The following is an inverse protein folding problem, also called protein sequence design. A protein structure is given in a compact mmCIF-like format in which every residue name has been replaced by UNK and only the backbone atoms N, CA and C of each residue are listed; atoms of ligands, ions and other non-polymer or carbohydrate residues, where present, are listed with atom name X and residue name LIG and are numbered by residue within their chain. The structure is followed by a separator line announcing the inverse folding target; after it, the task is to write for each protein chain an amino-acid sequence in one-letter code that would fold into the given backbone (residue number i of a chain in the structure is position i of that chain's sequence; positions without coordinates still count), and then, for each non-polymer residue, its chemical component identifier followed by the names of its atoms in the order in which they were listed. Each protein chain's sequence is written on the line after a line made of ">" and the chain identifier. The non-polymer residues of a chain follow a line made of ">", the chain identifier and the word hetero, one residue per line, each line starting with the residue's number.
data_IF_722530749638
#
_entry.id   IF_722530749638
#
_cell.length_a   1.000
_cell.length_b   1.000
_cell.length_c   1.000
_cell.angle_alpha   90.00
_cell.angle_beta   90.00
_cell.angle_gamma   90.00
#
_symmetry.space_group_name_H-M   'P 1'
#
loop_
_entity.id
_entity.type
_entity.pdbx_description
1 polymer ?
#
# COMPACT_ATOMS: atom_id res chain seq x y z
N UNK A 1 50.66 -43.01 51.69
CA UNK A 1 50.12 -42.75 50.00
C UNK A 1 48.27 -42.71 49.68
N UNK A 2 48.43 -41.39 49.77
CA UNK A 2 47.45 -40.40 49.30
C UNK A 2 47.36 -40.71 47.73
N UNK A 3 45.70 -41.21 47.19
CA UNK A 3 45.39 -40.69 45.78
C UNK A 3 44.48 -39.92 45.67
N UNK A 4 45.19 -39.01 44.80
CA UNK A 4 44.46 -37.81 44.10
C UNK A 4 43.38 -38.66 43.03
N UNK A 5 41.82 -38.77 43.31
CA UNK A 5 40.75 -39.27 42.58
C UNK A 5 40.66 -37.50 41.46
N UNK A 6 40.99 -37.40 40.19
CA UNK A 6 40.63 -36.56 39.32
C UNK A 6 39.27 -36.68 38.96
N UNK A 7 38.20 -35.89 38.98
CA UNK A 7 37.08 -35.97 38.26
C UNK A 7 37.30 -35.11 37.20
N UNK A 8 37.23 -35.32 36.13
CA UNK A 8 36.89 -35.04 35.00
C UNK A 8 35.51 -34.62 34.47
N UNK A 9 35.17 -33.43 34.68
CA UNK A 9 33.88 -32.91 34.50
C UNK A 9 33.52 -32.31 32.93
N UNK A 10 32.73 -33.63 32.73
CA UNK A 10 32.59 -33.47 30.77
C UNK A 10 30.98 -32.47 30.72
N UNK A 11 31.71 -31.19 29.95
CA UNK A 11 30.40 -29.99 29.82
C UNK A 11 30.30 -30.53 28.26
N UNK A 12 29.17 -31.12 28.60
CA UNK A 12 28.21 -31.27 27.50
C UNK A 12 27.81 -29.60 26.81
N UNK A 13 28.19 -29.05 25.77
CA UNK A 13 27.71 -28.16 25.12
C UNK A 13 26.67 -28.42 24.16
N UNK A 14 25.20 -28.27 24.94
CA UNK A 14 24.34 -28.53 24.15
C UNK A 14 23.82 -27.56 23.05
N UNK A 15 24.67 -27.22 22.40
CA UNK A 15 24.49 -26.36 20.79
C UNK A 15 22.81 -26.27 20.56
N UNK A 16 22.30 -25.07 21.06
CA UNK A 16 20.64 -24.71 20.88
C UNK A 16 21.15 -24.00 19.21
N UNK A 17 20.86 -24.91 18.20
CA UNK A 17 20.96 -24.28 16.90
C UNK A 17 19.06 -23.56 16.95
N UNK A 18 19.26 -22.55 17.08
CA UNK A 18 17.97 -21.45 16.71
C UNK A 18 18.06 -21.06 15.49
N UNK A 19 17.46 -22.28 15.03
CA UNK A 19 16.37 -21.66 13.62
C UNK A 19 15.99 -20.21 13.72
N UNK A 20 16.61 -19.76 13.06
CA UNK A 20 15.92 -18.15 12.99
C UNK A 20 15.11 -18.51 12.11
N UNK A 21 13.66 -18.48 12.31
CA UNK A 21 12.39 -17.93 11.87
C UNK A 21 13.03 -16.77 11.36
N UNK A 22 12.99 -16.64 10.50
CA UNK A 22 12.99 -15.19 9.40
C UNK A 22 10.99 -14.95 9.34
N UNK A 23 11.24 -13.86 10.48
CA UNK A 23 9.98 -13.13 10.61
C UNK A 23 9.74 -12.16 9.29
N UNK A 24 9.08 -12.12 8.61
CA UNK A 24 8.48 -11.23 8.15
C UNK A 24 7.96 -10.00 8.65
N UNK A 25 8.49 -8.69 8.40
CA UNK A 25 8.67 -7.65 9.60
C UNK A 25 7.63 -6.94 8.69
N UNK A 26 7.07 -7.18 7.07
CA UNK A 26 6.48 -6.58 6.68
C UNK A 26 4.85 -6.99 6.37
N UNK A 27 3.53 -6.40 5.95
CA UNK A 27 3.38 -5.17 6.12
C UNK A 27 3.41 -4.51 7.62
N UNK A 28 3.27 -3.05 7.95
CA UNK A 28 3.07 -2.12 9.32
C UNK A 28 2.48 -1.46 9.05
N UNK A 29 1.50 -1.60 7.95
CA UNK A 29 0.48 -0.28 7.82
C UNK A 29 -0.72 -1.29 6.74
N UNK A 30 -2.06 -1.31 7.70
CA UNK A 30 -3.03 -1.19 6.62
C UNK A 30 -3.61 -0.65 6.42
N UNK A 31 -4.51 -0.24 4.89
CA UNK A 31 -4.79 0.49 4.18
C UNK A 31 -6.32 -0.46 3.38
N UNK A 32 -7.68 0.23 3.61
CA UNK A 32 -8.72 -0.31 2.87
C UNK A 32 -8.77 0.71 2.22
N UNK A 33 -8.65 0.58 0.78
CA UNK A 33 -8.80 1.58 -0.34
C UNK A 33 -10.34 1.25 -1.04
N UNK A 34 -10.55 2.65 -1.59
CA UNK A 34 -12.03 3.15 -2.38
C UNK A 34 -11.48 3.63 -3.48
N UNK A 35 -12.36 3.42 -4.43
CA UNK A 35 -11.68 4.00 -6.14
C UNK A 35 -12.92 4.57 -6.65
N UNK A 36 -12.99 5.83 -7.10
CA UNK A 36 -14.08 6.25 -7.66
C UNK A 36 -13.24 6.46 -9.53
N UNK A 37 -13.64 5.95 -10.59
CA UNK A 37 -13.27 6.17 -11.81
C UNK A 37 -14.20 7.21 -12.39
N UNK A 38 -14.00 8.50 -12.90
CA UNK A 38 -14.73 9.80 -13.12
C UNK A 38 -14.61 9.57 -15.00
N UNK A 39 -15.88 9.51 -15.53
CA UNK A 39 -15.97 9.58 -16.95
C UNK A 39 -16.16 11.05 -17.30
N UNK A 40 -16.09 11.72 -18.34
CA UNK A 40 -16.92 12.78 -18.64
C UNK A 40 -18.21 12.16 -19.77
N UNK A 41 -18.86 13.85 -20.39
CA UNK A 41 -19.53 13.09 -21.52
C UNK A 41 -19.44 12.23 -22.52
N UNK A 42 -18.40 12.10 -23.15
CA UNK A 42 -18.06 11.01 -23.93
C UNK A 42 -18.01 9.94 -23.45
N UNK A 43 -18.10 9.74 -22.10
CA UNK A 43 -17.47 8.76 -21.82
C UNK A 43 -15.85 8.17 -21.26
N UNK A 44 -14.73 9.14 -21.64
CA UNK A 44 -13.80 9.35 -21.37
C UNK A 44 -13.63 8.73 -20.10
N UNK A 45 -12.55 8.53 -19.64
CA UNK A 45 -12.00 8.30 -18.31
C UNK A 45 -10.50 9.71 -17.99
N UNK A 46 -11.09 10.50 -16.85
CA UNK A 46 -10.49 11.78 -16.87
C UNK A 46 -9.77 11.75 -15.87
N UNK A 47 -10.16 10.98 -14.11
CA UNK A 47 -9.88 11.28 -12.79
C UNK A 47 -9.88 9.95 -12.61
N UNK A 48 -9.27 9.42 -11.27
CA UNK A 48 -9.44 8.83 -10.14
C UNK A 48 -9.47 9.39 -9.16
N UNK A 49 -10.23 9.52 -8.18
CA UNK A 49 -10.49 9.44 -6.94
C UNK A 49 -10.39 8.46 -6.22
N UNK A 50 -9.77 8.72 -5.02
CA UNK A 50 -8.83 7.72 -3.98
C UNK A 50 -9.56 8.09 -2.37
N UNK A 51 -9.90 7.14 -1.91
CA UNK A 51 -10.07 7.13 0.09
C UNK A 51 -9.48 6.13 0.29
N UNK A 52 -8.36 6.39 1.18
CA UNK A 52 -7.88 5.30 1.78
C UNK A 52 -8.18 5.50 3.41
N UNK A 53 -8.35 4.43 3.62
CA UNK A 53 -8.98 4.54 5.61
C UNK A 53 -7.29 3.31 6.05
N UNK A 54 -6.47 4.23 6.70
CA UNK A 54 -5.89 3.79 7.81
C UNK A 54 -6.36 2.80 9.00
N UNK A 55 -5.57 1.55 9.44
CA UNK A 55 -5.67 1.00 10.82
C UNK A 55 -5.68 1.55 11.78
N UNK A 56 -6.40 0.99 13.24
CA UNK A 56 -6.57 1.92 14.10
C UNK A 56 -4.69 1.98 14.81
N UNK A 57 -4.09 1.15 14.42
CA UNK A 57 -2.14 0.94 15.20
C UNK A 57 -1.66 2.08 14.59
N UNK A 58 -2.28 2.38 13.14
CA UNK A 58 -0.92 3.06 12.34
C UNK A 58 -1.53 4.80 12.62
N UNK A 59 -2.93 4.96 12.47
CA UNK A 59 -3.98 5.90 12.76
C UNK A 59 -3.49 6.83 14.34
N UNK A 60 -3.35 5.50 15.10
CA UNK A 60 -3.10 5.77 16.85
C UNK A 60 -1.94 6.67 16.82
N UNK A 61 -0.65 6.11 15.97
CA UNK A 61 0.43 6.58 15.45
C UNK A 61 0.90 8.06 14.79
N UNK A 62 0.49 8.46 14.09
CA UNK A 62 -0.61 9.93 13.35
C UNK A 62 -0.98 10.84 14.56
N UNK A 63 -2.01 10.42 15.23
CA UNK A 63 -2.07 10.72 16.16
C UNK A 63 -1.53 11.66 17.35
N UNK A 64 -0.49 10.28 17.65
CA UNK A 64 0.79 10.68 18.76
C UNK A 64 1.77 11.47 18.52
N UNK A 65 2.17 11.48 16.71
CA UNK A 65 3.24 12.19 16.36
C UNK A 65 2.70 13.98 16.15
N UNK A 66 1.36 13.85 15.89
CA UNK A 66 0.93 15.13 15.08
C UNK A 66 0.08 16.11 16.13
N UNK A 67 -0.52 15.85 17.11
CA UNK A 67 -1.12 16.30 18.19
C UNK A 67 -0.40 17.19 19.01
N UNK A 68 -0.16 18.15 18.63
CA UNK A 68 0.88 19.09 19.49
C UNK A 68 0.36 19.65 20.32
N UNK A 69 -0.85 19.83 20.46
CA UNK A 69 -1.28 20.72 21.78
C UNK A 69 -1.55 19.84 22.90
N UNK A 70 -1.36 18.42 22.25
CA UNK A 70 -1.95 17.21 23.17
C UNK A 70 -3.32 17.37 24.31
N UNK A 71 -4.23 17.36 22.97
CA UNK A 71 -5.84 17.58 23.34
C UNK A 71 -6.44 15.93 22.75
N UNK A 72 -5.44 15.41 22.43
CA UNK A 72 -6.20 14.04 22.36
C UNK A 72 -6.81 14.09 20.42
N UNK A 73 -7.02 15.18 19.64
CA UNK A 73 -7.46 15.34 18.72
C UNK A 73 -6.39 15.51 17.48
N UNK A 74 -6.74 15.94 16.40
CA UNK A 74 -5.90 16.49 14.69
C UNK A 74 -6.82 17.54 14.72
N UNK A 75 -6.50 19.06 15.00
CA UNK A 75 -7.29 19.99 14.79
C UNK A 75 -6.49 20.06 12.91
N UNK A 76 -7.51 21.43 12.86
CA UNK A 76 -6.72 21.72 11.10
C UNK A 76 -5.33 21.73 10.57
N UNK A 77 -4.96 22.42 11.63
CA UNK A 77 -3.32 22.47 11.59
C UNK A 77 -2.34 22.24 11.44
N UNK A 78 -2.94 20.56 12.62
CA UNK A 78 -1.87 19.70 12.17
C UNK A 78 -2.33 18.70 11.64
N UNK A 79 -3.95 18.41 10.94
CA UNK A 79 -3.73 17.53 9.50
C UNK A 79 -3.15 18.44 8.31
N UNK A 80 -3.37 20.05 8.18
CA UNK A 80 -2.65 20.24 6.88
C UNK A 80 -1.28 19.64 7.30
N UNK A 81 -0.19 19.93 7.94
CA UNK A 81 1.25 19.37 8.27
C UNK A 81 0.88 17.71 8.47
N UNK A 82 0.30 17.23 8.25
CA UNK A 82 -0.23 15.35 8.06
C UNK A 82 0.09 15.30 6.68
N UNK A 83 -0.82 16.55 6.09
CA UNK A 83 -1.36 16.28 4.37
C UNK A 83 -0.04 16.52 3.72
N UNK A 84 0.41 17.45 4.22
CA UNK A 84 1.93 18.25 3.86
C UNK A 84 2.85 17.23 3.17
N UNK A 85 3.35 16.36 4.67
CA UNK A 85 4.25 15.34 4.13
C UNK A 85 3.59 14.11 3.80
N UNK A 86 2.67 13.72 3.58
CA UNK A 86 2.12 12.58 3.40
C UNK A 86 1.98 12.55 1.58
N UNK A 87 1.65 14.30 1.25
CA UNK A 87 1.33 14.59 -0.28
C UNK A 87 3.10 14.53 -0.69
N UNK A 88 4.18 14.94 -0.04
CA UNK A 88 5.63 14.69 -0.44
C UNK A 88 6.04 13.54 -0.39
N UNK A 89 6.04 12.35 0.59
CA UNK A 89 6.36 11.54 0.50
C UNK A 89 5.41 9.96 -0.64
N UNK A 90 4.16 10.24 -0.25
CA UNK A 90 3.64 9.14 -1.25
C UNK A 90 3.82 9.81 -2.84
N UNK A 91 4.00 11.14 -3.04
CA UNK A 91 4.10 11.22 -4.66
C UNK A 91 5.43 11.33 -5.01
N UNK A 92 6.34 10.69 -4.24
CA UNK A 92 7.96 10.27 -5.00
C UNK A 92 7.40 8.96 -5.37
N UNK A 93 6.65 8.17 -5.04
CA UNK A 93 6.24 6.86 -5.27
C UNK A 93 4.49 6.83 -6.07
N UNK A 94 4.57 7.82 -6.93
CA UNK A 94 3.76 7.54 -7.74
C UNK A 94 2.09 7.68 -7.08
N UNK A 95 1.78 7.88 -6.24
CA UNK A 95 0.75 7.93 -5.14
C UNK A 95 0.31 6.16 -4.86
N UNK A 96 1.52 5.15 -4.88
CA UNK A 96 1.09 4.00 -4.91
C UNK A 96 -0.20 3.45 -6.20
N UNK A 97 -0.09 3.99 -7.17
CA UNK A 97 -0.94 3.84 -8.04
C UNK A 97 -0.29 3.63 -9.46
N UNK A 98 -0.62 2.59 -10.05
CA UNK A 98 -0.14 2.51 -11.44
C UNK A 98 -1.60 2.44 -12.95
N UNK A 99 -1.76 2.64 -14.04
CA UNK A 99 -2.75 2.44 -14.50
C UNK A 99 -2.55 2.08 -15.54
N UNK A 100 -2.88 1.17 -16.28
CA UNK A 100 -2.67 0.40 -17.87
C UNK A 100 -3.93 0.35 -18.51
N UNK A 101 -4.09 0.67 -19.84
CA UNK A 101 -4.77 0.68 -20.92
C UNK A 101 -3.96 -0.21 -21.95
N UNK A 102 -4.71 -1.62 -21.96
CA UNK A 102 -4.06 -3.12 -22.87
C UNK A 102 -2.30 -2.82 -23.43
N UNK A 103 -2.11 -3.20 -21.66
CA UNK A 103 -0.96 -2.95 -21.16
C UNK A 103 0.14 -1.83 -21.23
N UNK A 104 -0.54 -0.95 -21.76
CA UNK A 104 0.00 0.21 -21.84
C UNK A 104 0.23 1.11 -20.85
N UNK A 105 0.85 1.98 -20.06
CA UNK A 105 0.80 2.88 -18.76
C UNK A 105 0.43 3.77 -19.24
N UNK A 106 -0.79 4.61 -18.60
CA UNK A 106 -1.00 5.68 -18.98
C UNK A 106 -0.37 6.53 -17.41
N UNK A 107 -0.34 8.13 -18.37
CA UNK A 107 0.00 9.00 -17.47
C UNK A 107 -0.67 9.79 -16.84
N UNK A 108 -0.78 10.03 -15.63
CA UNK A 108 -1.06 11.58 -14.88
C UNK A 108 -0.72 12.22 -14.25
N UNK A 109 -1.41 13.37 -13.53
CA UNK A 109 -0.83 14.97 -13.12
C UNK A 109 -0.89 13.93 -11.65
N UNK A 110 0.57 14.69 -11.10
CA UNK A 110 0.63 14.16 -9.66
C UNK A 110 -0.84 14.92 -8.88
N UNK A 111 -1.60 14.58 -7.90
CA UNK A 111 -2.22 15.14 -6.95
C UNK A 111 -1.42 16.49 -6.03
N UNK A 112 -2.28 18.19 -6.13
CA UNK A 112 -1.45 18.56 -6.24
C UNK A 112 -1.46 18.58 -4.23
N UNK A 113 -2.44 18.15 -3.56
CA UNK A 113 -2.45 17.56 -2.12
C UNK A 113 -3.34 16.47 -2.31
N UNK A 114 -2.64 15.84 -0.99
CA UNK A 114 -3.66 15.16 -0.37
C UNK A 114 -4.55 15.27 0.82
N UNK A 115 -5.60 15.41 0.75
CA UNK A 115 -6.54 15.32 2.23
C UNK A 115 -6.67 15.22 3.18
N UNK A 116 -6.08 15.10 4.69
CA UNK A 116 -6.13 14.01 5.61
C UNK A 116 -7.63 14.40 6.49
N UNK A 117 -7.84 13.21 6.92
CA UNK A 117 -8.63 13.75 7.91
C UNK A 117 -8.76 12.26 8.80
N UNK A 118 -9.31 12.86 10.06
CA UNK A 118 -8.75 11.78 10.93
C UNK A 118 -10.83 11.83 12.00
N UNK A 119 -11.78 10.24 11.81
CA UNK A 119 -12.30 9.79 12.26
C UNK A 119 -12.55 8.82 12.84
N UNK A 120 -13.75 8.14 13.85
CA UNK A 120 -13.80 7.53 14.18
C UNK A 120 -12.19 6.53 14.70
N UNK A 121 -11.33 7.29 15.24
CA UNK A 121 -9.59 6.86 15.71
C UNK A 121 -9.06 6.69 13.92
N UNK A 122 -9.40 6.61 13.20
CA UNK A 122 -8.62 6.53 11.88
C UNK A 122 -8.34 7.43 11.05
N UNK A 123 -7.04 7.50 10.80
CA UNK A 123 -7.08 8.64 9.50
C UNK A 123 -7.58 7.93 8.01
N UNK A 124 -7.79 8.97 7.44
CA UNK A 124 -8.69 8.88 5.93
C UNK A 124 -7.92 9.66 5.04
N UNK A 125 -6.96 9.30 4.02
CA UNK A 125 -6.31 10.04 2.86
C UNK A 125 -7.92 10.31 1.54
N UNK A 126 -8.02 11.56 0.94
CA UNK A 126 -8.61 11.65 0.15
C UNK A 126 -7.82 12.13 -0.99
N UNK A 127 -7.64 12.39 -2.25
CA UNK A 127 -6.97 12.31 -3.27
C UNK A 127 -7.46 11.85 -4.61
N UNK A 128 -6.96 12.88 -5.82
CA UNK A 128 -7.43 13.09 -7.10
C UNK A 128 -6.22 12.87 -8.10
N UNK A 129 -6.28 11.87 -9.26
CA UNK A 129 -4.87 11.86 -9.89
C UNK A 129 -6.03 11.94 -11.25
N UNK A 130 -5.42 12.91 -11.85
CA UNK A 130 -6.10 13.58 -13.50
C UNK A 130 -5.63 12.82 -14.63
N UNK A 131 -5.88 12.42 -15.25
CA UNK A 131 -4.90 12.41 -16.52
C UNK A 131 -4.81 13.27 -17.35
N UNK A 132 -3.36 13.09 -17.44
CA UNK A 132 -2.58 14.14 -18.32
C UNK A 132 -3.82 14.40 -19.92
N UNK A 133 -4.12 13.07 -20.17
CA UNK A 133 -5.48 13.51 -21.65
C UNK A 133 -6.20 12.14 -21.07
N UNK A 134 -7.73 12.24 -21.38
CA UNK A 134 -8.61 11.50 -21.33
C UNK A 134 -8.24 10.57 -22.13
N UNK A 135 -8.67 9.32 -21.10
CA UNK A 135 -8.37 7.78 -21.77
C UNK A 135 -9.85 7.47 -22.36
N UNK A 136 -9.80 7.52 -23.33
CA UNK A 136 -11.00 6.27 -24.76
C UNK A 136 -11.12 5.06 -24.12
N UNK A 137 -12.18 4.53 -24.14
CA UNK A 137 -12.29 2.66 -23.89
C UNK A 137 -13.15 2.54 -24.80
N UNK A 138 -12.71 1.68 -25.86
CA UNK A 138 -13.18 0.91 -26.48
C UNK A 138 -14.05 -0.32 -25.89
N UNK A 139 -15.36 -0.94 -26.22
CA UNK A 139 -15.86 -1.82 -25.55
C UNK A 139 -15.16 -3.56 -25.07
N UNK A 140 -13.82 -3.23 -26.07
CA UNK A 140 -12.76 -4.60 -25.77
C UNK A 140 -11.64 -3.98 -24.89
N UNK A 141 -11.62 -2.83 -24.35
CA UNK A 141 -10.24 -2.70 -23.77
C UNK A 141 -10.58 -3.39 -22.30
N UNK A 142 -8.97 -3.47 -21.80
CA UNK A 142 -8.71 -3.26 -20.48
C UNK A 142 -8.46 -2.43 -20.09
N UNK A 143 -9.01 -1.69 -18.63
CA UNK A 143 -8.63 -0.61 -18.02
C UNK A 143 -7.91 -1.40 -16.89
N UNK A 144 -6.80 -1.05 -16.18
CA UNK A 144 -6.41 -1.89 -15.00
C UNK A 144 -6.28 -0.42 -14.34
N UNK A 145 -6.26 -0.74 -13.06
CA UNK A 145 -6.11 0.35 -11.85
C UNK A 145 -5.22 -0.59 -10.54
N UNK A 146 -3.79 -0.37 -10.73
CA UNK A 146 -2.87 -1.18 -9.90
C UNK A 146 -2.76 -0.14 -8.17
N UNK A 147 -3.25 -0.26 -6.72
CA UNK A 147 -2.96 0.46 -5.85
C UNK A 147 -1.92 -0.59 -4.73
N UNK A 148 -0.79 -0.07 -4.74
CA UNK A 148 0.19 -0.56 -3.68
C UNK A 148 1.58 -0.05 -3.89
N UNK A 149 2.01 -0.45 -2.49
CA UNK A 149 3.03 0.52 -1.88
C UNK A 149 4.14 -0.89 -2.76
N UNK A 150 5.29 -0.16 -3.43
CA UNK A 150 6.50 -0.97 -3.97
C UNK A 150 7.28 -1.84 -2.89
N UNK A 151 7.39 -0.84 -1.98
CA UNK A 151 8.34 -1.45 -0.47
C UNK A 151 7.23 -2.14 0.37
N UNK A 152 6.38 -2.88 0.11
CA UNK A 152 5.42 -3.55 0.94
C UNK A 152 5.23 -3.16 2.24
N UNK A 153 5.47 -1.85 2.64
CA UNK A 153 5.44 -1.56 4.12
C UNK A 153 4.30 -0.84 4.15
N UNK A 154 3.51 -1.05 3.17
CA UNK A 154 1.94 -1.02 3.41
C UNK A 154 1.04 -1.73 2.50
N UNK A 155 0.34 -2.67 3.03
CA UNK A 155 -0.64 -3.21 2.57
C UNK A 155 -1.91 -2.73 1.97
N UNK A 156 -1.87 -2.81 0.88
CA UNK A 156 -3.44 -1.73 0.12
C UNK A 156 -4.61 -2.93 -0.44
N UNK A 157 -5.60 -2.85 0.67
CA UNK A 157 -6.74 -3.76 0.17
C UNK A 157 -7.93 -2.78 -0.60
N UNK A 158 -8.36 -3.34 -1.51
CA UNK A 158 -9.59 -3.12 -2.18
C UNK A 158 -11.01 -4.13 -1.83
N UNK A 159 -11.39 -3.87 -1.14
CA UNK A 159 -12.39 -4.60 0.10
C UNK A 159 -13.20 -6.09 -1.11
N UNK A 160 -13.91 -5.27 -2.13
CA UNK A 160 -14.83 -5.85 -3.15
C UNK A 160 -15.00 -4.90 -4.17
N UNK A 161 -16.28 -5.21 -5.18
CA UNK A 161 -16.26 -4.52 -6.72
C UNK A 161 -17.22 -3.26 -5.82
N UNK A 162 -17.95 -3.36 -4.64
CA UNK A 162 -18.53 -2.60 -4.52
C UNK A 162 -17.37 -0.80 -3.92
N UNK A 163 -16.26 -0.99 -3.44
CA UNK A 163 -15.77 -0.36 -3.67
C UNK A 163 -14.69 0.07 -4.31
N UNK A 164 -15.49 0.07 -5.51
CA UNK A 164 -14.93 0.62 -7.43
C UNK A 164 -16.58 1.10 -7.90
N UNK A 165 -15.73 2.35 -7.67
CA UNK A 165 -17.63 3.16 -8.71
C UNK A 165 -16.84 3.70 -9.95
N UNK A 166 -17.74 3.53 -10.66
CA UNK A 166 -17.67 4.98 -11.67
C UNK A 166 -18.66 5.45 -11.97
N UNK A 167 -18.34 6.54 -12.41
CA UNK A 167 -19.34 7.62 -12.26
C UNK A 167 -19.07 8.29 -13.91
N UNK A 168 -20.35 9.11 -14.54
CA UNK A 168 -20.40 9.90 -15.77
C UNK A 168 -20.63 9.32 -16.97
N UNK A 169 -20.70 9.65 -18.03
CA UNK A 169 -21.50 9.05 -19.05
C UNK A 169 -20.82 7.78 -19.83
N UNK A 170 -21.34 7.16 -20.01
CA UNK A 170 -20.35 6.05 -21.29
C UNK A 170 -21.27 4.23 -20.88
N UNK A 171 -20.48 3.58 -21.38
CA UNK A 171 -20.78 2.25 -21.40
C UNK A 171 -20.83 1.94 -20.43
N UNK A 172 -22.08 0.89 -19.75
CA UNK A 172 -21.25 0.00 -18.11
C UNK A 172 -20.20 -0.71 -18.80
N UNK A 173 -19.35 -1.13 -17.63
CA UNK A 173 -18.30 -1.34 -17.16
C UNK A 173 -18.17 -2.63 -16.52
N UNK A 174 -17.99 -3.62 -16.44
CA UNK A 174 -17.48 -4.86 -15.10
C UNK A 174 -16.25 -4.41 -14.57
N UNK A 175 -16.18 -4.79 -13.22
CA UNK A 175 -15.53 -4.45 -12.12
C UNK A 175 -15.06 -5.79 -12.21
N UNK A 176 -14.11 -6.37 -11.78
CA UNK A 176 -12.82 -7.00 -11.00
C UNK A 176 -12.11 -7.04 -10.28
N UNK A 177 -11.84 -7.54 -8.95
CA UNK A 177 -11.11 -7.30 -8.34
C UNK A 177 -9.75 -8.68 -8.54
N UNK A 178 -8.72 -7.96 -8.32
CA UNK A 178 -7.19 -9.08 -8.47
C UNK A 178 -6.44 -8.91 -7.67
N UNK A 179 -6.20 -9.73 -6.69
CA UNK A 179 -5.04 -9.86 -5.59
C UNK A 179 -4.14 -11.14 -6.03
N UNK A 180 -2.71 -10.47 -5.49
CA UNK A 180 -1.73 -11.33 -5.67
C UNK A 180 -1.69 -12.43 -5.24
N UNK A 181 -1.59 -13.88 -5.36
CA UNK A 181 -1.74 -15.12 -4.61
C UNK A 181 -0.10 -14.95 -3.94
N UNK A 182 -0.04 -14.59 -2.61
CA UNK A 182 1.18 -14.68 -2.09
C UNK A 182 1.45 -15.74 -1.53
N UNK A 183 0.77 -17.16 -1.56
CA UNK A 183 1.04 -18.36 -1.42
C UNK A 183 1.88 -18.59 -2.61
N UNK A 184 1.48 -18.54 -3.93
CA UNK A 184 1.97 -18.81 -4.74
C UNK A 184 3.74 -17.54 -5.09
N UNK A 185 3.49 -16.50 -4.88
CA UNK A 185 4.92 -15.94 -5.25
C UNK A 185 5.62 -16.46 -3.84
N UNK A 186 5.57 -16.52 -3.22
CA UNK A 186 6.29 -17.35 -2.02
C UNK A 186 6.97 -18.66 -2.35
N UNK A 187 5.99 -19.60 -2.70
CA UNK A 187 6.30 -20.89 -3.35
C UNK A 187 7.23 -20.73 -4.40
N UNK A 188 6.86 -19.66 -5.38
CA UNK A 188 7.95 -19.89 -6.57
C UNK A 188 9.12 -19.04 -6.21
N UNK A 189 9.41 -18.45 -5.87
CA UNK A 189 10.33 -17.21 -5.47
C UNK A 189 11.55 -17.60 -4.22
N UNK A 190 10.93 -18.81 -3.78
CA UNK A 190 12.29 -19.85 -3.17
C UNK A 190 13.41 -18.92 -2.10
N UNK A 191 12.73 -17.79 -1.52
CA UNK A 191 13.21 -16.66 -0.80
C UNK A 191 13.29 -15.37 -1.62
N UNK A 192 12.12 -14.22 -1.38
CA UNK A 192 12.23 -12.94 -1.62
C UNK A 192 13.54 -12.40 -1.05
N UNK A 193 14.61 -12.43 -2.16
CA UNK A 193 15.75 -12.06 -1.83
C UNK A 193 16.09 -10.82 -0.96
N UNK A 194 16.94 -9.74 -0.28
CA UNK A 194 16.77 -8.73 0.48
C UNK A 194 17.14 -7.95 -0.96
N UNK A 195 17.16 -8.50 -2.34
CA UNK A 195 17.72 -7.35 -3.56
C UNK A 195 16.09 -7.09 -4.05
N UNK A 196 14.96 -8.05 -3.72
CA UNK A 196 13.79 -7.19 -4.09
C UNK A 196 13.34 -6.03 -3.25
N UNK A 197 13.85 -6.09 -2.19
CA UNK A 197 13.61 -5.03 -0.63
C UNK A 197 14.02 -4.20 -1.42
N UNK A 198 15.08 -4.14 -1.63
CA UNK A 198 16.09 -3.33 -1.92
C UNK A 198 16.12 -2.48 -3.25
N UNK A 199 15.03 -2.76 -4.39
CA UNK A 199 14.69 -2.41 -5.33
C UNK A 199 13.14 -2.85 -5.87
N UNK A 200 12.51 -2.72 -5.77
CA UNK A 200 11.07 -2.84 -6.15
C UNK A 200 10.60 -2.39 -7.10
N UNK A 201 11.20 -1.53 -7.41
CA UNK A 201 10.79 -1.10 -9.07
C UNK A 201 11.08 -1.83 -10.35
N UNK A 202 12.23 -2.65 -9.90
CA UNK A 202 12.63 -3.78 -10.85
C UNK A 202 11.41 -5.05 -10.44
N UNK A 203 10.97 -5.41 -9.76
CA UNK A 203 9.91 -6.57 -9.22
C UNK A 203 8.66 -6.89 -10.40
N UNK A 204 8.70 -7.54 -11.31
CA UNK A 204 7.72 -7.76 -12.26
C UNK A 204 6.84 -9.20 -10.61
N UNK A 205 5.54 -8.25 -10.62
CA UNK A 205 4.38 -9.30 -10.07
C UNK A 205 3.86 -10.04 -11.40
N UNK A 206 4.46 -11.13 -11.78
CA UNK A 206 3.90 -11.70 -12.40
C UNK A 206 2.55 -11.08 -13.54
N UNK A 207 2.64 -11.18 -14.82
CA UNK A 207 1.23 -11.35 -15.83
C UNK A 207 0.74 -12.06 -15.65
#
# INVERSE_FOLDING_TARGET
>A
AIGKLASTAMIVAAGLSMSGVKAMAHPHVFVEANLEVLRDKDGAVTELRQVWRFDELFSSTILLDFDVNADGKLDTSELDEVSKIVTESIGESDFFTEVRVEGATVSFVPADMIMVDFTDNQALMFFALTFEKPVQLDNKDSFKVSVADPSYYVAMDIADEAAVQITGDGTACDVSIVRPDFDLLLSSSGTLTEQFFANPKNASLGD
#
